data_IF_657206487186
#
_entry.id   IF_657206487186
#
_cell.length_a   1.000
_cell.length_b   1.000
_cell.length_c   1.000
_cell.angle_alpha   90.00
_cell.angle_beta   90.00
_cell.angle_gamma   90.00
#
_symmetry.space_group_name_H-M   'P 1'
#
loop_
_entity.id
_entity.type
_entity.pdbx_description
1 polymer ?
#
# COMPACT_ATOMS: atom_id res chain seq x y z
N UNK A 1 -21.88 21.85 3.32
CA UNK A 1 -20.65 22.15 3.01
C UNK A 1 -21.18 23.38 3.04
N UNK A 2 -20.83 24.50 3.45
CA UNK A 2 -20.97 25.89 3.21
C UNK A 2 -20.76 26.17 2.19
N UNK A 3 -21.73 26.61 1.22
CA UNK A 3 -22.11 27.35 -0.03
C UNK A 3 -20.92 28.68 -0.10
N UNK A 4 -20.34 28.88 -1.54
CA UNK A 4 -19.55 29.50 -1.35
C UNK A 4 -19.99 31.06 -1.47
N UNK A 5 -19.03 32.36 -1.10
CA UNK A 5 -19.95 33.34 -0.79
C UNK A 5 -19.81 33.90 -2.29
N UNK A 6 -21.61 33.82 -2.91
CA UNK A 6 -22.14 34.48 -3.64
C UNK A 6 -22.17 36.09 -3.49
N UNK A 7 -21.45 36.63 -4.81
CA UNK A 7 -21.44 38.59 -4.06
C UNK A 7 -22.82 38.64 -4.87
N UNK A 8 -23.65 38.34 -4.62
CA UNK A 8 -25.33 38.70 -5.30
C UNK A 8 -25.51 40.33 -4.86
N UNK A 9 -24.48 41.27 -4.47
CA UNK A 9 -24.90 42.38 -4.23
C UNK A 9 -24.26 43.89 -4.83
N UNK A 10 -23.55 43.26 -5.78
CA UNK A 10 -23.39 44.38 -6.85
C UNK A 10 -23.99 45.24 -7.34
N UNK A 11 -25.21 44.93 -7.88
CA UNK A 11 -26.27 45.67 -8.22
C UNK A 11 -27.24 47.06 -7.23
N UNK A 12 -27.33 45.54 -6.15
CA UNK A 12 -28.03 46.73 -4.68
C UNK A 12 -27.24 47.66 -4.59
N UNK A 13 -25.91 47.86 -4.26
CA UNK A 13 -24.77 48.44 -3.80
C UNK A 13 -24.73 49.84 -4.57
N UNK A 14 -25.36 49.75 -5.85
CA UNK A 14 -25.12 50.65 -7.10
C UNK A 14 -26.35 51.77 -7.00
N UNK A 15 -27.57 51.49 -6.64
CA UNK A 15 -28.61 51.95 -6.37
C UNK A 15 -28.67 53.51 -5.47
N UNK A 16 -28.68 54.80 -6.14
CA UNK A 16 -28.87 55.76 -5.44
C UNK A 16 -29.86 55.86 -4.87
N UNK A 17 -29.76 56.21 -3.75
CA UNK A 17 -30.63 56.89 -2.98
C UNK A 17 -31.47 58.13 -2.63
N UNK A 18 -32.84 58.10 -3.10
CA UNK A 18 -33.20 59.47 -3.47
C UNK A 18 -34.12 60.05 -2.07
N UNK A 19 -34.54 59.03 -1.26
CA UNK A 19 -34.76 59.59 0.19
C UNK A 19 -33.99 59.20 1.27
N UNK A 20 -34.27 60.15 2.75
CA UNK A 20 -33.30 59.23 3.48
C UNK A 20 -34.08 58.14 4.24
N UNK A 21 -34.82 57.66 3.66
CA UNK A 21 -35.47 56.42 4.45
C UNK A 21 -34.14 55.38 3.53
N UNK A 22 -34.69 55.69 2.22
CA UNK A 22 -33.69 54.79 1.40
C UNK A 22 -31.78 54.94 2.14
N UNK A 23 -31.83 55.92 2.55
CA UNK A 23 -29.97 56.31 3.16
C UNK A 23 -30.40 54.74 4.06
N UNK A 24 -31.10 55.03 5.18
CA UNK A 24 -30.95 54.48 6.56
C UNK A 24 -31.14 52.65 6.41
N UNK A 25 -31.96 52.31 5.31
CA UNK A 25 -31.84 51.12 4.73
C UNK A 25 -30.86 50.26 4.37
N UNK A 26 -30.32 51.60 3.15
CA UNK A 26 -29.28 51.10 2.89
C UNK A 26 -27.77 50.70 3.84
N UNK A 27 -27.64 51.76 5.01
CA UNK A 27 -26.81 51.89 5.91
C UNK A 27 -27.19 50.42 6.81
N UNK A 28 -28.40 50.09 6.93
CA UNK A 28 -28.88 48.81 7.75
C UNK A 28 -28.65 47.90 7.59
N UNK A 29 -28.82 47.75 6.00
CA UNK A 29 -28.28 46.50 4.93
C UNK A 29 -26.79 46.05 5.19
N UNK A 30 -26.19 47.10 5.11
CA UNK A 30 -24.87 47.20 4.65
C UNK A 30 -23.66 46.49 6.20
N UNK A 31 -24.20 47.17 6.91
CA UNK A 31 -24.02 46.57 8.28
C UNK A 31 -24.43 45.22 8.60
N UNK A 32 -25.68 44.93 8.69
CA UNK A 32 -26.07 43.31 8.68
C UNK A 32 -25.45 42.53 7.32
N UNK A 33 -25.01 42.78 6.20
CA UNK A 33 -24.29 42.19 5.48
C UNK A 33 -22.79 42.22 6.05
N UNK A 34 -22.40 43.06 6.52
CA UNK A 34 -20.94 43.23 7.35
C UNK A 34 -20.79 41.87 8.40
N UNK A 35 -21.81 42.15 8.98
CA UNK A 35 -21.98 40.98 10.54
C UNK A 35 -22.01 39.55 9.87
N UNK A 36 -22.89 39.48 8.66
CA UNK A 36 -23.74 38.04 8.81
C UNK A 36 -21.70 37.50 8.18
N UNK A 37 -20.88 38.31 6.81
CA UNK A 37 -19.76 38.52 6.41
C UNK A 37 -18.86 37.69 7.85
N UNK A 38 -19.13 38.28 8.34
CA UNK A 38 -18.02 38.10 9.70
C UNK A 38 -18.48 36.62 10.00
N UNK A 39 -19.66 36.27 10.71
CA UNK A 39 -20.64 35.20 11.19
C UNK A 39 -19.37 33.99 10.33
N UNK A 40 -19.99 34.36 9.05
CA UNK A 40 -19.56 32.99 8.23
C UNK A 40 -18.42 32.82 8.21
N UNK A 41 -17.19 34.00 8.46
CA UNK A 41 -15.83 33.32 8.65
C UNK A 41 -15.42 32.79 9.58
N UNK A 42 -15.83 33.01 10.75
CA UNK A 42 -16.13 32.63 12.12
C UNK A 42 -16.58 30.84 11.98
N UNK A 43 -17.47 31.07 10.96
CA UNK A 43 -18.12 29.65 11.37
C UNK A 43 -17.13 28.93 10.27
N UNK A 44 -16.55 29.01 9.11
CA UNK A 44 -16.10 28.19 8.20
C UNK A 44 -14.79 27.65 9.00
N UNK A 45 -13.65 29.11 9.68
CA UNK A 45 -12.60 28.54 11.16
C UNK A 45 -13.63 27.33 12.19
N UNK A 46 -14.55 27.66 12.23
CA UNK A 46 -14.59 26.46 13.64
C UNK A 46 -15.08 25.01 12.84
N UNK A 47 -15.18 25.02 11.78
CA UNK A 47 -15.45 24.12 10.69
C UNK A 47 -14.34 23.41 10.55
N UNK A 48 -13.68 23.98 9.94
CA UNK A 48 -12.28 23.72 9.88
C UNK A 48 -11.08 23.03 11.01
N UNK A 49 -11.32 23.93 11.84
CA UNK A 49 -10.97 22.93 13.31
C UNK A 49 -11.39 22.13 13.63
N UNK A 50 -12.44 21.82 13.56
CA UNK A 50 -13.31 20.78 14.41
C UNK A 50 -13.18 19.47 12.87
N UNK A 51 -12.91 19.66 11.96
CA UNK A 51 -12.54 18.44 10.73
C UNK A 51 -11.43 18.22 11.18
N UNK A 52 -9.93 19.09 11.44
CA UNK A 52 -9.11 18.93 11.71
C UNK A 52 -8.73 18.13 13.08
N UNK A 53 -9.59 18.61 14.36
CA UNK A 53 -9.32 17.90 15.21
C UNK A 53 -9.92 16.42 15.36
N UNK A 54 -10.95 16.25 14.56
CA UNK A 54 -11.82 15.04 14.14
C UNK A 54 -10.61 14.08 13.95
N UNK A 55 -10.10 14.49 12.54
CA UNK A 55 -8.98 13.62 11.84
C UNK A 55 -8.13 13.50 13.03
N UNK A 56 -7.14 14.59 13.42
CA UNK A 56 -6.64 13.84 14.80
C UNK A 56 -6.65 13.14 16.00
N UNK A 57 -8.12 13.08 16.30
CA UNK A 57 -8.77 12.20 17.46
C UNK A 57 -9.09 10.99 16.93
N UNK A 58 -9.19 10.84 15.60
CA UNK A 58 -9.46 9.20 14.87
C UNK A 58 -7.72 8.85 14.71
N UNK A 59 -7.05 9.65 14.48
CA UNK A 59 -5.26 8.92 14.39
C UNK A 59 -5.10 8.86 15.80
N UNK A 60 -5.37 9.25 16.75
CA UNK A 60 -4.77 9.01 17.96
C UNK A 60 -5.51 7.78 18.61
N UNK A 61 -6.50 7.27 17.90
CA UNK A 61 -7.61 6.52 18.47
C UNK A 61 -6.97 5.40 18.35
N UNK A 62 -6.74 5.14 16.30
CA UNK A 62 -5.58 4.04 15.50
C UNK A 62 -4.55 4.02 16.47
N UNK A 63 -4.03 4.58 16.78
CA UNK A 63 -2.04 4.53 17.50
C UNK A 63 -2.69 3.85 18.85
N UNK A 64 -3.40 4.16 19.44
CA UNK A 64 -3.73 3.54 20.92
C UNK A 64 -4.09 2.28 20.91
N UNK A 65 -5.54 2.01 20.12
CA UNK A 65 -5.82 0.91 19.52
C UNK A 65 -4.68 0.09 18.94
N UNK A 66 -4.17 0.47 18.14
CA UNK A 66 -2.93 -0.79 18.44
C UNK A 66 -1.76 -0.81 19.05
N UNK A 67 -1.14 0.06 19.92
CA UNK A 67 -0.32 -0.19 21.05
C UNK A 67 -1.26 -1.32 22.09
N UNK A 68 -2.48 -0.62 21.93
CA UNK A 68 -3.24 -1.92 23.27
C UNK A 68 -2.95 -3.37 22.53
N UNK A 69 -3.48 -3.70 21.13
CA UNK A 69 -3.42 -4.52 20.69
C UNK A 69 -2.09 -5.48 20.57
N UNK A 70 -1.08 -4.62 20.52
CA UNK A 70 0.30 -5.11 20.40
C UNK A 70 0.94 -5.26 22.13
N UNK A 71 0.31 -5.16 22.93
CA UNK A 71 0.66 -4.92 24.51
C UNK A 71 -0.29 -6.86 25.05
N UNK A 72 -1.29 -6.52 23.97
CA UNK A 72 -2.24 -7.99 24.34
C UNK A 72 -1.55 -9.07 23.39
N UNK A 73 -1.37 -8.66 22.17
CA UNK A 73 -0.83 -10.01 21.54
C UNK A 73 0.44 -10.76 22.20
N UNK A 74 1.27 -9.37 22.76
CA UNK A 74 2.44 -10.05 23.15
C UNK A 74 2.34 -10.96 24.64
N UNK A 75 0.69 -10.80 25.67
CA UNK A 75 0.76 -11.77 26.58
C UNK A 75 0.51 -12.49 26.10
N UNK A 76 -0.35 -13.45 24.86
CA UNK A 76 -0.35 -14.43 24.26
C UNK A 76 0.71 -15.37 23.41
N UNK A 77 1.64 -14.83 23.70
CA UNK A 77 3.22 -15.49 22.84
C UNK A 77 3.84 -15.91 23.99
N UNK A 78 3.41 -17.25 24.45
CA UNK A 78 4.35 -18.37 25.14
C UNK A 78 4.16 -18.27 26.83
N UNK A 79 3.07 -17.47 27.22
CA UNK A 79 2.67 -17.59 28.97
C UNK A 79 1.90 -19.22 28.77
N UNK A 80 1.61 -19.91 29.47
CA UNK A 80 0.94 -21.16 29.86
C UNK A 80 -0.60 -20.17 30.38
N UNK A 81 -0.18 -19.23 31.23
CA UNK A 81 -1.06 -18.48 32.26
C UNK A 81 -0.70 -16.93 31.78
N UNK A 82 -1.89 -16.61 31.22
CA UNK A 82 -2.05 -15.37 30.53
C UNK A 82 -2.79 -14.15 31.91
N UNK A 83 -2.82 -14.83 32.75
CA UNK A 83 -3.39 -13.71 33.85
C UNK A 83 -2.39 -13.61 34.37
N UNK A 84 -1.26 -14.14 34.66
CA UNK A 84 -0.06 -13.52 35.52
C UNK A 84 -0.12 -13.60 37.19
N UNK A 85 -1.31 -14.49 37.38
CA UNK A 85 -1.15 -14.48 39.19
C UNK A 85 -0.87 -16.18 39.36
N UNK A 86 -0.42 -16.14 40.60
CA UNK A 86 -0.34 -17.22 41.15
C UNK A 86 -1.24 -18.34 41.30
N UNK A 87 -1.64 -19.06 40.62
CA UNK A 87 -2.55 -20.48 40.32
C UNK A 87 -2.32 -21.52 41.52
N UNK A 88 -2.72 -22.05 42.26
CA UNK A 88 -2.26 -23.42 43.13
C UNK A 88 -2.85 -24.22 42.23
N UNK A 89 -1.78 -24.85 41.24
CA UNK A 89 -2.25 -26.04 40.05
C UNK A 89 -1.87 -27.14 40.50
N UNK A 90 -3.20 -27.82 40.98
CA UNK A 90 -3.70 -28.97 41.08
C UNK A 90 -3.05 -30.09 39.92
N UNK A 91 -2.37 -31.52 39.70
CA UNK A 91 -1.63 -31.73 38.55
C UNK A 91 -2.21 -32.22 37.67
N UNK A 92 -3.66 -32.60 37.17
CA UNK A 92 -3.94 -32.78 36.21
C UNK A 92 -4.46 -31.88 35.46
N UNK A 93 -5.10 -30.84 36.01
CA UNK A 93 -5.56 -29.82 34.95
C UNK A 93 -4.15 -28.91 34.33
N UNK A 94 -3.09 -28.74 35.06
CA UNK A 94 -1.54 -28.58 34.51
C UNK A 94 -1.19 -29.50 33.73
N UNK A 95 -1.64 -30.80 33.90
CA UNK A 95 -0.88 -31.21 32.84
C UNK A 95 -1.66 -31.58 31.22
N UNK A 96 -3.16 -31.52 31.41
CA UNK A 96 -3.73 -31.42 30.22
C UNK A 96 -3.36 -29.77 29.39
N UNK A 97 -3.14 -28.81 30.40
CA UNK A 97 -3.37 -27.49 29.73
C UNK A 97 -1.53 -27.53 28.94
N UNK A 98 -0.65 -27.80 29.67
CA UNK A 98 0.79 -28.33 28.92
C UNK A 98 0.61 -28.68 28.30
N UNK A 99 0.00 -30.35 27.90
CA UNK A 99 -0.03 -30.66 26.82
C UNK A 99 -0.67 -30.41 25.45
N UNK A 100 -1.76 -29.59 26.22
CA UNK A 100 -2.61 -28.58 24.78
C UNK A 100 -1.93 -27.37 24.18
N UNK A 101 -0.90 -26.76 24.91
CA UNK A 101 0.04 -25.74 24.76
C UNK A 101 0.81 -26.06 23.69
N UNK A 102 1.96 -27.35 24.21
CA UNK A 102 2.95 -27.98 23.25
C UNK A 102 2.05 -28.31 22.02
N UNK A 103 0.85 -28.91 21.97
CA UNK A 103 0.36 -29.44 20.87
C UNK A 103 -0.05 -28.35 19.66
N UNK A 104 -0.70 -27.35 20.57
CA UNK A 104 -0.44 -26.10 19.57
C UNK A 104 0.44 -25.10 19.15
N UNK A 105 1.49 -25.39 19.64
CA UNK A 105 2.84 -24.83 19.72
C UNK A 105 3.02 -25.52 18.11
N UNK A 106 3.25 -26.78 17.90
CA UNK A 106 3.45 -27.59 17.47
C UNK A 106 2.28 -27.62 16.45
N UNK A 107 1.73 -27.53 16.47
CA UNK A 107 0.34 -27.14 15.33
C UNK A 107 0.81 -25.21 14.39
N UNK A 108 1.37 -24.94 15.28
CA UNK A 108 1.53 -23.25 14.55
C UNK A 108 3.00 -23.30 13.69
N UNK A 109 3.63 -24.24 14.57
CA UNK A 109 5.13 -24.35 13.63
C UNK A 109 4.97 -24.80 12.79
N UNK A 110 4.35 -25.82 12.43
CA UNK A 110 4.13 -26.97 11.07
C UNK A 110 3.60 -25.99 10.07
N UNK A 111 2.16 -25.24 10.51
CA UNK A 111 1.74 -24.51 9.74
C UNK A 111 2.35 -23.04 9.14
N UNK A 112 3.81 -22.72 10.13
CA UNK A 112 4.00 -21.87 9.43
C UNK A 112 5.36 -22.46 8.71
N UNK A 113 5.81 -23.58 8.98
CA UNK A 113 6.68 -24.35 7.66
C UNK A 113 5.96 -24.88 6.68
N UNK A 114 4.59 -25.38 6.35
CA UNK A 114 4.15 -25.02 5.25
C UNK A 114 4.09 -23.93 4.28
N UNK A 115 3.62 -22.82 5.43
CA UNK A 115 3.58 -21.78 4.80
C UNK A 115 4.94 -21.25 3.67
N UNK A 116 5.44 -21.56 4.58
CA UNK A 116 7.02 -21.08 4.13
C UNK A 116 7.65 -21.76 3.13
N UNK A 117 6.97 -23.15 2.61
CA UNK A 117 8.13 -23.69 1.59
C UNK A 117 6.67 -23.70 0.40
N UNK A 118 5.56 -23.38 0.45
CA UNK A 118 4.63 -22.90 -0.47
C UNK A 118 5.10 -21.27 -1.39
N UNK A 119 5.41 -20.44 -0.27
CA UNK A 119 6.12 -19.38 -1.00
C UNK A 119 7.28 -19.11 -1.60
N UNK A 120 8.02 -20.47 -1.24
CA UNK A 120 9.12 -20.73 -1.80
C UNK A 120 9.35 -21.47 -3.57
N UNK A 121 8.49 -22.36 -3.02
CA UNK A 121 7.50 -23.02 -4.46
C UNK A 121 7.38 -22.11 -5.20
N UNK A 122 6.35 -20.75 -4.58
CA UNK A 122 5.97 -19.89 -5.71
C UNK A 122 7.20 -19.07 -5.70
N UNK A 123 8.35 -18.76 -5.37
CA UNK A 123 8.99 -17.20 -5.87
C UNK A 123 10.07 -18.67 -7.16
N UNK A 124 10.57 -19.81 -6.56
CA UNK A 124 11.34 -20.51 -7.48
C UNK A 124 10.62 -20.72 -8.69
N UNK A 125 9.34 -20.78 -8.82
CA UNK A 125 8.61 -20.47 -10.14
C UNK A 125 8.49 -19.34 -10.70
N UNK A 126 8.71 -18.21 -10.48
CA UNK A 126 8.41 -17.35 -11.09
C UNK A 126 9.98 -16.75 -11.36
N UNK A 127 10.88 -17.26 -10.38
CA UNK A 127 12.19 -16.79 -10.64
C UNK A 127 12.59 -17.90 -12.00
N UNK A 128 12.80 -18.82 -12.34
CA UNK A 128 12.63 -19.87 -13.37
C UNK A 128 11.46 -19.14 -14.68
N UNK A 129 10.28 -18.79 -14.48
CA UNK A 129 9.57 -18.68 -15.74
C UNK A 129 10.65 -16.58 -16.16
N UNK A 130 10.70 -15.94 -14.73
CA UNK A 130 11.17 -14.75 -15.40
C UNK A 130 12.41 -14.99 -16.24
N UNK A 131 13.64 -15.87 -15.55
CA UNK A 131 14.42 -16.18 -16.91
C UNK A 131 14.49 -16.68 -18.03
N UNK A 132 13.62 -17.61 -18.08
CA UNK A 132 13.08 -17.77 -19.37
C UNK A 132 12.58 -16.39 -20.42
N UNK A 133 11.84 -15.54 -19.62
CA UNK A 133 10.85 -15.01 -20.36
C UNK A 133 12.38 -13.88 -20.85
N UNK A 134 13.24 -13.15 -19.91
CA UNK A 134 14.39 -12.64 -20.46
C UNK A 134 14.94 -12.85 -21.16
N UNK A 135 15.27 -14.79 -21.42
CA UNK A 135 16.26 -15.31 -22.30
C UNK A 135 15.16 -14.81 -23.94
N UNK A 136 14.31 -15.23 -24.21
CA UNK A 136 12.98 -14.79 -24.87
C UNK A 136 13.16 -13.58 -25.83
N UNK A 137 13.61 -12.55 -24.69
CA UNK A 137 13.14 -11.29 -24.86
C UNK A 137 14.69 -10.75 -25.73
N UNK A 138 15.50 -11.28 -25.02
CA UNK A 138 17.08 -11.10 -25.81
C UNK A 138 16.90 -11.46 -27.32
N UNK A 139 16.73 -12.86 -27.36
CA UNK A 139 16.63 -13.32 -28.89
C UNK A 139 15.80 -12.48 -29.61
N UNK A 140 14.24 -12.34 -29.56
CA UNK A 140 13.05 -11.47 -30.12
C UNK A 140 13.74 -10.26 -29.82
N UNK A 141 14.78 -9.37 -29.19
CA UNK A 141 15.22 -8.14 -29.68
C UNK A 141 16.75 -8.20 -30.86
N UNK A 142 17.42 -9.59 -30.59
CA UNK A 142 18.56 -9.45 -31.44
C UNK A 142 17.55 -10.02 -32.68
N UNK A 143 17.11 -10.85 -32.86
CA UNK A 143 16.02 -11.03 -34.29
C UNK A 143 15.54 -9.18 -35.02
N UNK A 144 15.14 -8.41 -34.18
CA UNK A 144 14.01 -6.90 -34.47
C UNK A 144 15.68 -6.28 -34.79
N UNK A 145 16.62 -5.97 -34.28
CA UNK A 145 18.28 -5.54 -34.73
C UNK A 145 18.49 -5.71 -35.84
N UNK A 146 18.92 -6.82 -35.67
CA UNK A 146 19.04 -7.85 -37.44
C UNK A 146 18.14 -7.07 -38.32
N UNK A 147 17.03 -7.08 -38.35
CA UNK A 147 16.14 -7.08 -39.21
C UNK A 147 16.27 -5.38 -39.14
N UNK A 148 15.99 -4.54 -38.51
CA UNK A 148 16.38 -2.60 -38.12
C UNK A 148 17.08 -2.58 -39.48
N UNK A 149 18.71 -3.35 -39.56
CA UNK A 149 19.69 -3.00 -39.67
C UNK A 149 19.88 -3.79 -41.57
N UNK A 150 18.88 -4.85 -41.58
CA UNK A 150 19.03 -4.99 -42.52
C UNK A 150 17.51 -4.24 -43.88
N UNK A 151 16.53 -3.80 -42.93
CA UNK A 151 15.92 -2.58 -43.32
C UNK A 151 16.58 -1.21 -43.79
N UNK A 152 17.87 -0.31 -42.91
CA UNK A 152 18.52 0.38 -43.06
C UNK A 152 19.52 -0.06 -43.92
N UNK A 153 19.82 -0.72 -44.64
CA UNK A 153 20.70 -1.30 -45.80
C UNK A 153 19.68 -1.17 -46.95
N UNK A 154 18.67 -1.71 -47.02
CA UNK A 154 17.53 -1.73 -47.65
C UNK A 154 17.37 0.15 -48.30
N UNK A 155 16.71 0.80 -47.47
CA UNK A 155 16.39 1.88 -47.55
C UNK A 155 17.84 2.53 -48.10
N UNK A 156 18.99 2.30 -47.60
CA UNK A 156 19.96 3.14 -48.46
C UNK A 156 20.19 2.83 -50.13
N UNK A 157 20.06 1.31 -50.31
CA UNK A 157 20.01 1.28 -51.47
C UNK A 157 19.43 1.57 -52.62
N UNK A 158 17.97 1.45 -51.77
CA UNK A 158 16.91 1.39 -52.43
C UNK A 158 17.01 3.69 -52.54
N UNK A 159 17.72 4.10 -51.58
CA UNK A 159 17.71 5.76 -51.88
C UNK A 159 18.87 5.83 -52.95
N UNK A 160 20.15 5.30 -52.92
CA UNK A 160 21.08 5.37 -53.97
C UNK A 160 20.18 5.11 -55.63
N UNK A 161 20.02 3.92 -55.75
CA UNK A 161 19.35 3.82 -57.21
C UNK A 161 18.09 4.71 -57.70
N UNK A 162 17.51 5.45 -56.37
CA UNK A 162 16.08 6.32 -57.09
C UNK A 162 17.80 7.51 -57.39
N UNK A 163 18.33 8.32 -56.66
CA UNK A 163 19.60 9.12 -57.13
C UNK A 163 19.95 8.89 -58.30
N UNK A 164 20.27 7.51 -58.54
CA UNK A 164 20.89 7.46 -59.94
C UNK A 164 20.10 7.07 -61.13
N UNK A 165 18.67 7.32 -60.95
CA UNK A 165 17.16 7.14 -61.56
C UNK A 165 17.49 5.52 -62.14
N UNK A 166 17.94 4.42 -61.56
CA UNK A 166 17.97 3.44 -62.06
C UNK A 166 16.74 2.39 -61.36
N UNK A 167 16.23 1.87 -62.05
CA UNK A 167 15.11 0.53 -61.58
C UNK A 167 15.78 0.07 -60.02
N UNK A 168 15.10 -0.14 -58.88
CA UNK A 168 15.20 -0.91 -57.65
C UNK A 168 14.21 -2.29 -57.74
N UNK A 169 15.46 -3.67 -58.01
CA UNK A 169 14.66 -4.78 -57.62
C UNK A 169 14.51 -5.32 -56.61
N UNK A 170 15.34 -4.80 -55.56
CA UNK A 170 16.00 -5.75 -54.18
C UNK A 170 14.18 -5.58 -53.15
N UNK A 171 14.19 -7.20 -52.96
CA UNK A 171 13.33 -7.69 -51.88
C UNK A 171 13.34 -7.11 -50.83
N UNK A 172 12.49 -6.24 -50.56
CA UNK A 172 12.27 -5.94 -49.08
C UNK A 172 12.59 -6.96 -47.76
N UNK A 173 13.24 -6.99 -46.88
CA UNK A 173 13.71 -8.17 -45.78
C UNK A 173 11.98 -8.09 -45.31
N UNK A 174 12.09 -9.24 -44.92
CA UNK A 174 11.04 -9.69 -43.77
C UNK A 174 11.36 -9.81 -42.34
N UNK A 175 10.80 -9.49 -40.76
CA UNK A 175 10.73 -10.09 -40.16
C UNK A 175 10.09 -11.25 -39.52
N UNK A 176 10.65 -12.22 -39.47
CA UNK A 176 10.24 -13.93 -39.56
C UNK A 176 9.18 -13.71 -38.25
N UNK A 177 8.77 -15.09 -37.39
CA UNK A 177 8.00 -15.06 -36.27
C UNK A 177 8.74 -15.49 -35.46
N UNK A 178 8.46 -14.24 -34.42
CA UNK A 178 9.06 -14.25 -33.07
C UNK A 178 8.55 -15.22 -32.11
N UNK A 179 9.87 -15.34 -31.11
CA UNK A 179 8.94 -16.19 -30.40
C UNK A 179 8.04 -16.00 -29.24
N UNK A 180 6.65 -16.93 -28.82
CA UNK A 180 5.93 -16.76 -28.19
C UNK A 180 6.09 -16.56 -26.54
N UNK A 181 5.07 -15.60 -25.82
CA UNK A 181 5.61 -15.26 -24.74
C UNK A 181 5.38 -16.49 -23.60
N UNK A 182 6.10 -16.88 -22.49
CA UNK A 182 5.94 -18.17 -21.74
C UNK A 182 4.94 -17.82 -20.81
N UNK A 183 3.83 -19.04 -20.83
CA UNK A 183 2.98 -18.73 -20.03
C UNK A 183 3.20 -18.45 -18.58
N UNK A 184 3.21 -17.15 -17.84
CA UNK A 184 3.40 -17.60 -15.98
C UNK A 184 2.57 -17.80 -15.29
N UNK A 185 3.33 -18.79 -14.63
CA UNK A 185 3.04 -19.77 -13.20
C UNK A 185 1.62 -18.63 -12.72
N UNK A 186 0.31 -19.56 -12.68
CA UNK A 186 -1.02 -18.91 -12.03
C UNK A 186 -1.09 -19.75 -10.76
N UNK A 187 -0.80 -18.60 -9.35
CA UNK A 187 -1.40 -19.35 -8.21
C UNK A 187 -2.67 -18.58 -7.47
N UNK A 188 -3.61 -19.36 -7.02
CA UNK A 188 -4.32 -18.92 -6.54
C UNK A 188 -4.13 -18.15 -5.37
N UNK A 189 -5.06 -16.74 -5.61
CA UNK A 189 -4.94 -16.19 -4.24
C UNK A 189 -5.45 -16.17 -2.99
N UNK A 190 -4.98 -17.56 -2.21
CA UNK A 190 -5.40 -17.73 -1.03
C UNK A 190 -4.60 -17.20 -0.07
N UNK A 191 -4.91 -15.83 0.55
CA UNK A 191 -4.98 -15.14 2.02
C UNK A 191 -3.36 -14.73 1.99
N UNK A 192 -2.16 -14.02 0.81
CA UNK A 192 -1.34 -13.11 2.28
C UNK A 192 -1.87 -12.29 3.13
N UNK A 193 -1.88 -12.81 4.05
CA UNK A 193 -1.92 -11.89 5.14
C UNK A 193 -0.61 -11.52 5.51
N UNK A 194 -0.65 -10.08 5.05
CA UNK A 194 0.97 -9.84 5.15
C UNK A 194 0.65 -8.43 6.58
N UNK A 195 0.49 -9.77 7.83
CA UNK A 195 0.83 -9.10 9.34
C UNK A 195 1.58 -10.26 10.22
N UNK A 196 2.28 -10.28 9.97
CA UNK A 196 3.42 -11.39 10.68
C UNK A 196 5.07 -10.08 10.68
N UNK A 197 4.53 -9.43 11.85
CA UNK A 197 5.53 -8.69 12.63
C UNK A 197 6.74 -9.27 12.73
N UNK A 198 8.20 -8.71 12.26
CA UNK A 198 9.79 -9.46 12.56
C UNK A 198 9.70 -9.44 13.74
N UNK A 199 8.96 -10.05 15.08
CA UNK A 199 9.57 -10.62 16.22
C UNK A 199 8.61 -11.51 16.85
N UNK A 200 9.35 -12.89 16.58
CA UNK A 200 9.16 -13.70 17.05
C UNK A 200 10.71 -14.50 17.61
N UNK A 201 11.30 -14.21 17.90
CA UNK A 201 12.97 -14.77 17.92
C UNK A 201 12.61 -15.16 19.50
N UNK A 202 12.80 -16.62 19.30
CA UNK A 202 12.15 -17.53 20.59
C UNK A 202 13.88 -17.29 21.12
N UNK A 203 14.28 -16.76 21.75
CA UNK A 203 15.48 -17.06 23.01
C UNK A 203 15.30 -18.10 23.89
N UNK A 204 15.75 -19.14 22.88
CA UNK A 204 15.97 -20.20 23.94
C UNK A 204 17.47 -19.43 25.37
N UNK A 205 17.09 -19.29 26.18
CA UNK A 205 17.67 -18.86 27.39
C UNK A 205 17.70 -20.21 28.06
N UNK A 206 19.14 -20.57 27.50
CA UNK A 206 20.09 -22.02 28.26
C UNK A 206 20.33 -21.59 29.57
N UNK A 207 19.75 -21.42 30.99
CA UNK A 207 20.25 -21.06 31.53
C UNK A 207 20.91 -22.26 32.38
N UNK A 208 22.39 -22.57 32.18
CA UNK A 208 22.77 -23.14 32.46
C UNK A 208 22.95 -22.34 33.80
N UNK A 209 22.58 -23.00 34.94
CA UNK A 209 22.70 -22.95 36.32
C UNK A 209 23.73 -24.08 36.97
N UNK A 210 24.86 -23.76 37.37
CA UNK A 210 25.36 -23.47 38.59
C UNK A 210 25.73 -24.88 39.47
N UNK A 211 27.06 -25.19 39.64
CA UNK A 211 27.19 -26.23 40.60
C UNK A 211 29.02 -25.35 41.59
N UNK A 212 28.81 -25.00 42.60
CA UNK A 212 29.89 -24.86 43.32
C UNK A 212 30.61 -25.96 43.55
N UNK A 213 32.27 -25.96 44.10
CA UNK A 213 33.03 -26.80 45.28
C UNK A 213 34.08 -25.80 45.92
N UNK A 214 33.81 -26.32 47.09
CA UNK A 214 35.29 -25.52 47.95
C UNK A 214 36.02 -25.75 47.37
N UNK A 215 37.27 -24.53 48.04
CA UNK A 215 38.29 -24.46 49.12
C UNK A 215 39.10 -23.34 49.47
#
# INVERSE_FOLDING_TARGET
VISPIKQKQGYILSIQPRTHNEVLLLSALCEAESANAALKRCVIELQATNVLNQLHCSQLRGQLANQEAKKQSKKKNGKLMSDGLPQLLSGDEVYERVMNHEKELKRVADDKKTRREERDRRSGALATWKRLEDERKRENNEQRTRYREAVGIWNEEKSKAKLSKQTFTLKKPVLGKLQPPVPRPRFNACEEDDNESAEDAIVLDENSSDDSDDE
#
